data_IF_709841940671
#
_entry.id   IF_709841940671
#
_cell.length_a   1.000
_cell.length_b   1.000
_cell.length_c   1.000
_cell.angle_alpha   90.00
_cell.angle_beta   90.00
_cell.angle_gamma   90.00
#
_symmetry.space_group_name_H-M   'P 1'
#
loop_
_entity.id
_entity.type
_entity.pdbx_description
1 polymer ?
#
# COMPACT_ATOMS: atom_id res chain seq x y z
N UNK A 1 -0.24 -1.68 5.64
CA UNK A 1 0.76 -2.35 6.40
C UNK A 1 1.72 -1.94 6.53
N UNK A 2 2.38 -0.97 5.80
CA UNK A 2 3.59 -0.30 6.18
C UNK A 2 3.28 0.66 7.44
N UNK A 3 2.18 1.79 7.61
CA UNK A 3 1.57 2.18 8.56
C UNK A 3 1.85 1.87 9.36
N UNK A 4 1.22 0.46 9.79
CA UNK A 4 0.33 -0.29 10.81
C UNK A 4 1.39 -1.16 11.27
N UNK A 5 2.93 -1.71 10.80
CA UNK A 5 3.39 -2.26 11.11
C UNK A 5 4.78 -2.15 10.48
N UNK A 6 5.49 -1.19 10.55
CA UNK A 6 6.70 -0.43 10.17
C UNK A 6 7.62 -1.32 10.56
N UNK A 7 7.62 -1.84 12.22
CA UNK A 7 8.36 -2.79 12.42
C UNK A 7 8.29 -4.18 12.17
N UNK A 8 7.24 -4.82 11.26
CA UNK A 8 7.27 -5.91 10.33
C UNK A 8 8.38 -5.62 9.22
N UNK A 9 7.90 -4.79 8.46
CA UNK A 9 8.41 -4.46 7.09
C UNK A 9 9.90 -4.25 7.34
N UNK A 10 10.31 -3.73 8.19
CA UNK A 10 11.96 -3.57 8.89
C UNK A 10 12.08 -5.64 9.30
N UNK A 11 12.28 -5.54 9.99
CA UNK A 11 11.48 -7.32 9.90
C UNK A 11 12.01 -8.41 9.27
N UNK A 12 11.24 -8.11 8.13
CA UNK A 12 11.12 -8.93 6.51
C UNK A 12 12.09 -8.81 5.69
N UNK A 13 12.50 -7.62 5.58
CA UNK A 13 13.91 -7.25 4.87
C UNK A 13 15.05 -7.09 5.40
N UNK A 14 16.20 -7.94 4.71
CA UNK A 14 17.77 -8.05 5.05
C UNK A 14 18.37 -7.48 4.40
N UNK A 15 18.92 -6.39 4.50
CA UNK A 15 20.25 -5.78 3.62
C UNK A 15 21.43 -6.76 3.82
N UNK A 16 22.03 -7.41 2.52
CA UNK A 16 23.13 -8.36 2.63
C UNK A 16 24.58 -7.83 2.57
N UNK A 17 24.68 -6.54 3.13
CA UNK A 17 25.83 -6.07 2.51
C UNK A 17 26.71 -5.87 1.57
N UNK A 18 25.72 -6.64 0.28
CA UNK A 18 26.65 -6.82 -0.77
C UNK A 18 25.83 -6.35 -1.88
N UNK A 19 24.87 -5.64 -1.77
CA UNK A 19 24.06 -5.01 -3.14
C UNK A 19 22.96 -5.64 -3.05
N UNK A 20 22.79 -6.84 -2.85
CA UNK A 20 21.35 -7.60 -2.53
C UNK A 20 20.45 -7.36 -1.01
N UNK A 21 19.28 -7.99 -1.21
CA UNK A 21 18.49 -7.83 -0.14
C UNK A 21 18.14 -9.66 -0.04
N UNK A 22 17.05 -9.83 1.22
CA UNK A 22 16.71 -10.95 1.08
C UNK A 22 15.43 -10.93 2.01
N UNK A 23 14.30 -11.42 1.29
CA UNK A 23 12.80 -10.41 2.10
C UNK A 23 11.67 -12.03 2.14
N UNK A 24 11.77 -12.00 3.73
CA UNK A 24 10.82 -12.83 4.15
C UNK A 24 9.26 -12.83 3.92
N UNK A 25 8.92 -13.80 2.45
CA UNK A 25 7.82 -13.97 2.42
C UNK A 25 7.09 -15.46 3.01
N UNK A 26 5.73 -15.86 1.83
CA UNK A 26 5.16 -17.21 3.05
C UNK A 26 4.79 -17.37 1.10
N UNK A 27 4.99 -18.72 0.76
CA UNK A 27 4.58 -19.98 0.06
C UNK A 27 2.95 -19.67 -0.35
N UNK A 28 2.29 -20.51 -1.39
CA UNK A 28 1.49 -20.73 -1.42
C UNK A 28 0.45 -21.91 -0.41
N UNK A 29 1.72 -22.68 0.32
CA UNK A 29 1.01 -23.34 1.26
C UNK A 29 1.06 -22.68 2.91
N UNK A 30 1.38 -21.32 3.06
CA UNK A 30 1.49 -20.67 4.03
C UNK A 30 2.86 -20.77 4.72
N UNK A 31 3.67 -21.36 4.20
CA UNK A 31 5.30 -21.61 4.46
C UNK A 31 5.71 -20.21 4.27
N UNK A 32 6.64 -20.43 5.04
CA UNK A 32 7.85 -18.92 5.30
C UNK A 32 8.46 -19.16 4.47
N UNK A 33 9.46 -18.54 3.49
CA UNK A 33 10.54 -18.67 2.44
C UNK A 33 11.27 -17.53 2.51
N UNK A 34 12.26 -17.61 1.88
CA UNK A 34 13.59 -16.08 1.78
C UNK A 34 13.17 -15.95 0.83
N UNK A 35 13.21 -14.74 -0.25
CA UNK A 35 13.36 -14.14 -1.42
C UNK A 35 14.47 -13.44 -1.66
N UNK A 36 15.56 -13.60 -2.31
CA UNK A 36 16.71 -12.70 -2.61
C UNK A 36 16.22 -12.47 -3.64
N UNK A 37 16.65 -10.80 -4.03
CA UNK A 37 16.67 -9.61 -5.04
C UNK A 37 18.20 -8.98 -4.85
N UNK A 38 18.43 -8.51 -6.01
CA UNK A 38 19.64 -7.45 -6.76
C UNK A 38 19.36 -6.17 -5.94
N UNK A 39 19.81 -5.00 -6.13
CA UNK A 39 19.70 -3.87 -6.55
C UNK A 39 19.31 -3.71 -7.33
N UNK A 40 19.47 -4.11 -8.25
CA UNK A 40 19.06 -3.63 -10.06
C UNK A 40 17.23 -3.92 -10.24
N UNK A 41 16.74 -2.60 -9.92
CA UNK A 41 14.73 -2.40 -10.63
C UNK A 41 14.89 -2.35 -11.89
N UNK A 42 13.46 -2.94 -11.96
CA UNK A 42 13.01 -2.16 -13.40
C UNK A 42 12.68 -0.47 -14.00
N UNK A 43 13.57 -0.80 -14.85
CA UNK A 43 13.49 0.59 -15.34
C UNK A 43 12.48 0.96 -16.53
N UNK A 44 11.49 2.02 -17.00
CA UNK A 44 10.98 2.36 -17.74
C UNK A 44 11.51 4.01 -17.73
N UNK A 45 12.08 3.88 -19.26
CA UNK A 45 13.17 4.75 -19.70
C UNK A 45 14.52 5.62 -18.83
N UNK A 46 14.11 6.47 -17.72
CA UNK A 46 14.95 7.40 -17.15
C UNK A 46 14.17 7.32 -16.09
N UNK A 47 13.24 6.24 -15.73
CA UNK A 47 12.64 6.29 -14.49
C UNK A 47 12.32 4.84 -13.85
N UNK A 48 12.46 4.72 -12.38
CA UNK A 48 11.56 3.09 -12.32
C UNK A 48 10.01 2.97 -12.62
N UNK A 49 10.27 1.55 -13.57
CA UNK A 49 9.06 1.24 -14.27
C UNK A 49 7.77 0.55 -13.04
N UNK A 50 8.28 0.56 -11.84
CA UNK A 50 7.49 0.15 -11.08
C UNK A 50 7.42 0.75 -9.67
N UNK A 51 7.30 0.14 -8.38
CA UNK A 51 6.91 1.23 -7.09
C UNK A 51 8.15 1.81 -7.04
N UNK A 52 7.82 3.13 -6.91
CA UNK A 52 8.93 4.12 -6.65
C UNK A 52 8.40 4.55 -5.38
N UNK A 53 9.32 5.29 -4.26
CA UNK A 53 9.31 6.52 -3.16
C UNK A 53 8.81 7.56 -4.19
N UNK A 54 8.45 8.57 -3.10
CA UNK A 54 8.11 9.97 -4.35
C UNK A 54 9.68 10.28 -4.54
N UNK A 55 9.14 11.43 -5.58
CA UNK A 55 10.45 11.60 -6.77
C UNK A 55 11.90 10.55 -7.32
N UNK A 56 11.40 9.10 -7.64
CA UNK A 56 11.12 8.19 -8.22
C UNK A 56 12.49 7.22 -7.63
N UNK A 57 12.31 7.83 -6.26
CA UNK A 57 13.08 7.28 -5.38
C UNK A 57 12.98 5.78 -4.67
N UNK A 58 14.33 4.76 -5.16
CA UNK A 58 14.14 3.31 -5.08
C UNK A 58 14.09 3.66 -3.08
N UNK A 59 12.86 2.48 -2.68
CA UNK A 59 12.64 2.45 -1.00
C UNK A 59 12.70 0.71 -0.70
N UNK A 60 12.10 0.83 0.70
CA UNK A 60 11.99 -0.46 0.81
C UNK A 60 10.93 -1.36 -0.03
N UNK A 61 9.85 -0.33 -0.41
CA UNK A 61 8.84 -0.96 -1.19
C UNK A 61 8.96 -1.44 -2.49
N UNK A 62 10.14 -0.58 -3.18
CA UNK A 62 10.59 -1.08 -4.10
C UNK A 62 11.31 -2.49 -4.09
N UNK A 63 11.87 -2.77 -2.98
CA UNK A 63 12.37 -4.07 -2.84
C UNK A 63 11.42 -5.15 -2.39
N UNK A 64 10.33 -4.67 -1.86
CA UNK A 64 9.10 -5.34 -1.87
C UNK A 64 8.61 -6.31 -3.14
N UNK A 65 8.59 -4.81 -3.73
CA UNK A 65 7.49 -5.31 -4.83
C UNK A 65 8.35 -6.15 -6.15
N UNK A 66 9.67 -5.68 -6.17
CA UNK A 66 10.17 -6.53 -6.76
C UNK A 66 10.69 -8.30 -6.05
N UNK A 67 10.68 -8.66 -4.88
CA UNK A 67 10.39 -9.94 -4.29
C UNK A 67 9.28 -10.53 -4.43
N UNK A 68 8.02 -10.14 -4.45
CA UNK A 68 6.55 -10.00 -4.89
C UNK A 68 7.07 -10.49 -6.56
N UNK A 69 7.15 -9.50 -6.97
CA UNK A 69 7.85 -10.21 -8.63
C UNK A 69 8.25 -11.74 -8.60
N UNK A 70 9.06 -11.59 -8.42
CA UNK A 70 10.06 -13.12 -7.92
C UNK A 70 9.22 -14.27 -7.61
N UNK A 71 8.50 -13.86 -6.70
CA UNK A 71 7.93 -14.95 -5.97
C UNK A 71 6.44 -15.10 -6.94
N UNK A 72 6.20 -14.65 -7.54
CA UNK A 72 4.77 -14.34 -8.93
C UNK A 72 5.74 -15.66 -10.06
N UNK A 73 7.01 -14.90 -10.14
CA UNK A 73 7.31 -15.92 -11.44
C UNK A 73 7.62 -17.21 -10.99
N UNK A 74 8.00 -17.94 -9.44
CA UNK A 74 8.39 -18.88 -9.22
C UNK A 74 6.75 -19.75 -9.11
N UNK A 75 5.79 -19.20 -8.59
CA UNK A 75 4.55 -19.78 -8.10
C UNK A 75 3.60 -19.71 -9.14
N UNK A 76 3.33 -18.91 -9.91
CA UNK A 76 2.48 -18.28 -10.96
C UNK A 76 2.80 -18.60 -12.52
N UNK A 77 4.46 -18.91 -12.47
CA UNK A 77 5.00 -18.98 -13.19
C UNK A 77 5.23 -17.44 -14.86
N UNK A 78 4.53 -16.37 -13.94
CA UNK A 78 4.90 -14.83 -14.33
C UNK A 78 5.31 -13.46 -13.25
N UNK A 79 6.12 -12.79 -14.06
CA UNK A 79 6.71 -12.22 -13.32
C UNK A 79 6.18 -10.85 -13.66
N UNK A 80 4.94 -10.46 -14.71
CA UNK A 80 3.80 -9.67 -14.65
C UNK A 80 3.18 -9.72 -13.22
N UNK A 81 2.90 -8.59 -12.56
CA UNK A 81 2.02 -8.58 -11.51
C UNK A 81 0.70 -8.04 -12.49
N UNK A 82 0.61 -7.50 -13.56
CA UNK A 82 -1.07 -6.64 -14.05
C UNK A 82 -1.92 -6.27 -13.28
N UNK A 83 -1.90 -6.37 -11.66
CA UNK A 83 -2.70 -6.35 -10.72
C UNK A 83 -2.95 -7.56 -10.10
N UNK A 84 -2.93 -7.37 -8.76
CA UNK A 84 -2.90 -8.52 -7.86
C UNK A 84 -4.28 -7.90 -7.04
N UNK A 85 -5.05 -8.63 -6.56
CA UNK A 85 -6.31 -8.99 -5.78
C UNK A 85 -5.26 -8.40 -4.30
N UNK A 86 -5.79 -7.49 -3.42
CA UNK A 86 -5.12 -7.16 -2.11
C UNK A 86 -4.63 -8.23 -0.99
N UNK A 87 -5.86 -8.85 -1.22
CA UNK A 87 -5.71 -10.41 -0.36
C UNK A 87 -4.79 -11.30 -0.35
N UNK A 88 -4.36 -11.31 -2.07
CA UNK A 88 -3.04 -12.43 -2.23
C UNK A 88 -2.07 -11.19 -1.65
N UNK A 89 -2.14 -10.42 -2.04
CA UNK A 89 -0.47 -9.83 -1.90
C UNK A 89 -0.72 -9.58 -0.45
N UNK A 90 -1.40 -9.44 0.45
CA UNK A 90 -1.40 -9.62 1.74
C UNK A 90 -1.11 -11.06 2.26
N UNK A 91 -1.65 -12.07 1.79
CA UNK A 91 -0.88 -13.38 2.81
C UNK A 91 0.21 -13.61 2.34
N UNK A 92 0.61 -13.44 0.67
CA UNK A 92 2.36 -13.49 0.32
C UNK A 92 3.22 -12.83 1.46
N UNK A 93 2.84 -11.42 1.77
CA UNK A 93 3.26 -10.54 3.16
C UNK A 93 3.40 -11.10 4.49
N UNK A 94 2.15 -11.79 5.01
CA UNK A 94 2.17 -11.63 6.37
C UNK A 94 1.58 -13.37 6.78
N UNK A 95 1.45 -14.42 5.84
CA UNK A 95 1.35 -15.89 5.83
C UNK A 95 -0.28 -16.19 6.39
N UNK A 96 -0.81 -15.33 6.17
CA UNK A 96 -2.81 -15.18 6.26
C UNK A 96 -3.57 -14.63 5.60
N UNK A 97 -4.39 -15.59 4.69
CA UNK A 97 -5.24 -15.72 3.89
C UNK A 97 -6.80 -15.22 4.41
N UNK A 98 -6.88 -15.63 5.39
CA UNK A 98 -8.07 -14.89 6.21
C UNK A 98 -8.37 -13.62 5.81
N UNK A 99 -9.70 -13.72 5.08
CA UNK A 99 -9.88 -12.06 4.79
C UNK A 99 -12.26 -12.55 4.90
N UNK A 100 -12.37 -11.28 4.98
CA UNK A 100 -13.82 -10.65 4.45
C UNK A 100 -14.35 -9.61 3.79
N UNK A 101 -14.84 -9.82 2.74
CA UNK A 101 -15.30 -8.12 2.07
C UNK A 101 -16.73 -7.77 2.03
N UNK A 102 -16.98 -6.21 1.79
CA UNK A 102 -18.26 -5.82 1.35
C UNK A 102 -18.47 -4.71 0.01
N UNK A 103 -18.81 -5.84 -0.67
CA UNK A 103 -19.71 -4.56 -1.71
C UNK A 103 -19.96 -3.40 -1.75
N UNK A 104 -19.76 -2.69 -3.11
CA UNK A 104 -20.23 -1.29 -2.74
C UNK A 104 -21.88 -1.26 -2.79
N UNK A 105 -22.84 -0.28 -2.07
CA UNK A 105 -23.61 -0.25 -1.83
C UNK A 105 -24.34 -1.27 -0.77
N UNK A 106 -23.47 -2.16 0.03
CA UNK A 106 -23.85 -3.57 1.04
C UNK A 106 -24.15 -2.74 2.27
N UNK A 107 -23.10 -1.51 2.69
CA UNK A 107 -23.70 -1.01 3.85
C UNK A 107 -23.85 0.36 3.83
N UNK A 108 -24.62 0.59 4.72
CA UNK A 108 -24.85 2.35 4.61
C UNK A 108 -23.78 2.74 5.42
N UNK A 109 -23.47 3.97 5.16
CA UNK A 109 -22.31 4.97 5.63
C UNK A 109 -22.15 4.80 6.88
N UNK A 110 -23.02 4.44 7.85
CA UNK A 110 -23.18 4.75 9.17
C UNK A 110 -22.34 3.26 9.62
N UNK A 111 -22.50 2.35 9.32
CA UNK A 111 -22.10 0.77 9.46
C UNK A 111 -20.51 0.53 8.65
N UNK A 112 -20.30 1.18 7.03
CA UNK A 112 -19.24 1.26 6.23
C UNK A 112 -17.76 2.21 7.21
N UNK A 113 -18.38 2.96 8.38
CA UNK A 113 -17.44 3.93 8.81
C UNK A 113 -17.35 2.45 9.89
N UNK A 114 -18.42 2.03 10.91
CA UNK A 114 -18.43 1.33 11.36
C UNK A 114 -17.41 0.13 11.57
N UNK A 115 -17.75 -0.76 10.08
CA UNK A 115 -16.89 -1.73 10.00
C UNK A 115 -15.16 -1.55 9.62
N UNK A 116 -14.66 0.01 8.64
CA UNK A 116 -13.83 0.46 8.85
C UNK A 116 -13.00 0.14 10.15
N UNK A 117 -13.51 1.42 11.02
CA UNK A 117 -12.87 1.85 12.10
C UNK A 117 -12.82 0.14 13.11
N UNK A 118 -13.93 -0.49 13.51
CA UNK A 118 -13.37 -1.52 14.11
C UNK A 118 -12.08 -2.17 13.78
N UNK A 119 -12.17 -2.69 12.32
CA UNK A 119 -11.10 -3.20 11.80
C UNK A 119 -10.22 -2.88 12.08
N UNK A 120 -10.27 -1.68 11.66
CA UNK A 120 -8.77 -1.00 11.77
C UNK A 120 -8.26 -1.30 13.44
N UNK A 121 -8.95 -0.93 14.63
CA UNK A 121 -8.81 -0.96 15.60
C UNK A 121 -8.40 -2.32 16.16
N UNK A 122 -8.84 -3.43 15.71
CA UNK A 122 -8.70 -4.68 15.75
C UNK A 122 -7.38 -5.16 14.90
N UNK A 123 -6.02 -4.08 14.21
CA UNK A 123 -5.38 -4.44 14.03
C UNK A 123 -5.37 -5.14 12.34
N UNK A 124 -6.43 -4.90 11.69
CA UNK A 124 -6.77 -5.39 10.56
C UNK A 124 -6.64 -4.89 9.77
N UNK A 125 -5.67 -5.07 8.16
CA UNK A 125 -5.31 -4.48 6.84
C UNK A 125 -6.87 -4.17 6.18
N UNK A 126 -7.23 -3.39 6.25
CA UNK A 126 -8.44 -2.58 5.71
C UNK A 126 -7.96 -1.60 4.39
N UNK A 127 -8.35 -2.65 3.40
CA UNK A 127 -8.00 -1.90 1.90
C UNK A 127 -9.52 -2.06 1.26
N UNK A 128 -9.50 -1.13 -0.04
CA UNK A 128 -10.94 -0.64 -0.81
C UNK A 128 -10.51 -0.17 -2.10
N UNK A 129 -11.65 0.31 -3.10
CA UNK A 129 -11.37 0.84 -3.92
C UNK A 129 -13.23 1.38 -3.94
N UNK A 130 -13.35 2.14 -5.15
CA UNK A 130 -14.72 2.45 -5.53
C UNK A 130 -15.05 1.78 -6.54
N UNK A 131 -16.43 1.60 -6.80
CA UNK A 131 -16.92 0.85 -7.95
C UNK A 131 -17.30 1.27 -9.21
N UNK A 132 -17.46 2.69 -9.51
CA UNK A 132 -17.64 4.08 -9.99
C UNK A 132 -16.51 4.98 -9.95
N UNK A 133 -15.93 4.79 -11.37
CA UNK A 133 -14.75 6.22 -11.17
C UNK A 133 -15.09 7.25 -11.53
N UNK A 134 -14.55 8.79 -11.58
CA UNK A 134 -14.67 9.72 -12.02
C UNK A 134 -15.89 10.54 -11.30
N UNK A 135 -16.17 9.84 -10.05
CA UNK A 135 -17.15 11.13 -9.04
C UNK A 135 -16.28 11.79 -8.37
N UNK A 136 -17.21 12.80 -8.24
CA UNK A 136 -16.26 14.01 -7.59
C UNK A 136 -16.62 13.89 -5.88
N UNK A 137 -15.45 14.08 -5.50
CA UNK A 137 -15.45 14.44 -4.15
C UNK A 137 -14.90 15.52 -3.64
N UNK A 138 -15.40 16.22 -2.78
CA UNK A 138 -14.94 17.43 -2.01
C UNK A 138 -15.06 18.48 -3.42
N UNK A 139 -15.45 18.27 -4.21
CA UNK A 139 -15.75 19.10 -5.39
C UNK A 139 -14.20 19.39 -6.06
N UNK A 140 -13.31 18.31 -5.68
CA UNK A 140 -12.01 19.37 -5.97
C UNK A 140 -11.50 17.61 -7.16
N UNK A 141 -11.12 16.86 -6.28
CA UNK A 141 -11.08 15.00 -6.60
C UNK A 141 -12.00 14.34 -7.01
N UNK A 142 -11.50 13.09 -7.87
CA UNK A 142 -12.35 11.97 -8.40
C UNK A 142 -12.09 10.52 -8.18
N UNK A 143 -13.00 10.08 -8.05
CA UNK A 143 -12.92 8.55 -7.62
C UNK A 143 -12.17 7.79 -9.07
N UNK A 144 -11.27 7.04 -8.29
CA UNK A 144 -10.99 6.01 -9.51
C UNK A 144 -11.59 4.43 -9.32
N UNK A 145 -11.82 3.68 -10.42
CA UNK A 145 -12.75 2.23 -10.30
C UNK A 145 -11.09 1.69 -10.89
N UNK A 146 -11.42 -0.16 -10.12
CA UNK A 146 -10.20 -1.06 -10.45
C UNK A 146 -8.92 -0.50 -9.99
N UNK A 147 -9.00 0.53 -8.56
CA UNK A 147 -7.71 0.71 -7.93
C UNK A 147 -7.86 0.70 -6.41
N UNK A 148 -7.04 0.63 -5.84
CA UNK A 148 -6.97 0.08 -4.32
C UNK A 148 -6.31 1.39 -3.83
N UNK A 149 -6.90 1.50 -2.34
CA UNK A 149 -6.87 2.26 -1.33
C UNK A 149 -6.42 1.82 -0.45
N UNK A 150 -5.55 2.38 0.72
CA UNK A 150 -5.82 2.40 1.87
C UNK A 150 -6.72 3.06 2.94
N UNK A 151 -7.33 2.55 4.09
CA UNK A 151 -7.93 2.97 4.90
C UNK A 151 -7.44 3.83 6.42
N UNK A 152 -7.55 4.77 6.53
CA UNK A 152 -7.27 5.52 7.82
C UNK A 152 -8.69 6.15 8.98
N UNK A 153 -8.38 5.78 10.12
CA UNK A 153 -8.97 7.06 11.16
C UNK A 153 -9.00 8.56 10.26
N UNK A 154 -9.86 9.03 10.70
CA UNK A 154 -10.24 10.73 10.51
C UNK A 154 -9.83 11.33 11.72
N UNK A 155 -9.11 12.54 11.83
CA UNK A 155 -9.19 13.81 13.03
C UNK A 155 -10.11 14.62 12.98
N UNK A 156 -11.39 14.02 11.91
CA UNK A 156 -12.18 15.47 11.64
C UNK A 156 -13.73 14.16 11.90
N UNK A 157 -14.17 14.13 12.87
CA UNK A 157 -16.00 13.88 13.28
C UNK A 157 -16.87 13.67 12.17
N UNK A 158 -16.67 15.06 11.21
CA UNK A 158 -17.62 15.38 9.97
C UNK A 158 -17.04 14.30 8.49
N UNK A 159 -16.03 13.49 9.17
CA UNK A 159 -15.51 12.68 8.14
C UNK A 159 -15.50 11.36 8.62
N UNK A 160 -15.74 10.33 7.76
CA UNK A 160 -16.25 8.79 8.06
C UNK A 160 -14.93 8.61 8.13
N UNK A 161 -13.91 8.18 7.53
CA UNK A 161 -12.73 7.80 7.31
C UNK A 161 -11.58 8.56 6.10
N UNK A 162 -10.89 8.15 6.17
CA UNK A 162 -9.29 8.93 5.09
C UNK A 162 -9.16 7.92 4.25
N UNK A 163 -9.25 8.31 3.39
CA UNK A 163 -8.60 6.65 2.07
C UNK A 163 -7.45 7.64 1.49
N UNK A 164 -6.10 6.51 1.66
CA UNK A 164 -5.02 7.01 0.62
C UNK A 164 -5.05 6.48 -0.58
N UNK A 165 -4.71 7.44 -1.47
CA UNK A 165 -4.46 6.88 -3.27
C UNK A 165 -2.97 6.39 -2.88
N UNK A 166 -2.61 5.22 -3.37
CA UNK A 166 -1.37 4.78 -3.42
C UNK A 166 -0.25 5.54 -3.99
N UNK A 167 -0.71 6.30 -4.99
CA UNK A 167 -0.06 6.96 -6.20
C UNK A 167 0.59 8.44 -5.44
N UNK A 168 -0.12 8.27 -4.50
CA UNK A 168 0.70 9.80 -3.49
C UNK A 168 0.28 11.09 -3.98
N UNK A 169 -0.93 11.33 -4.57
CA UNK A 169 -1.49 11.83 -5.73
C UNK A 169 -2.98 11.70 -6.00
N UNK A 170 -3.69 12.83 -6.25
CA UNK A 170 -5.02 12.61 -6.47
C UNK A 170 -5.45 13.10 -7.81
N UNK A 171 -6.62 12.47 -8.60
CA UNK A 171 -6.72 12.91 -10.01
C UNK A 171 -8.07 13.66 -9.67
N UNK A 172 -7.64 15.30 -10.42
CA UNK A 172 -8.39 16.21 -10.32
C UNK A 172 -9.94 16.30 -10.94
N UNK A 173 -11.05 17.03 -10.98
CA UNK A 173 -12.26 16.80 -11.48
C UNK A 173 -11.95 17.82 -13.27
N UNK A 174 -10.93 18.66 -12.76
CA UNK A 174 -10.97 19.42 -13.79
C UNK A 174 -9.98 18.75 -15.02
N UNK A 175 -9.50 17.40 -14.80
CA UNK A 175 -8.64 16.67 -15.50
C UNK A 175 -6.91 16.97 -15.07
N UNK A 176 -5.99 15.83 -15.14
CA UNK A 176 -5.10 15.76 -14.69
C UNK A 176 -4.81 15.31 -13.15
N UNK A 177 -3.70 15.24 -12.24
CA UNK A 177 -3.29 15.22 -11.57
C UNK A 177 -3.17 15.96 -9.99
N UNK A 178 -3.26 16.09 -9.08
CA UNK A 178 -2.68 17.19 -7.99
C UNK A 178 -1.17 16.95 -7.82
N UNK A 179 -0.93 18.32 -7.60
CA UNK A 179 0.77 18.05 -6.93
C UNK A 179 1.37 17.61 -5.25
N UNK A 180 0.56 16.31 -5.48
CA UNK A 180 0.89 15.14 -4.29
C UNK A 180 1.39 15.84 -2.81
N UNK A 181 1.11 17.30 -2.48
CA UNK A 181 0.77 17.88 -1.40
C UNK A 181 0.00 17.31 -0.15
N UNK A 182 -1.01 16.71 -0.77
CA UNK A 182 -1.67 15.60 0.17
C UNK A 182 -1.62 14.77 0.40
N UNK A 183 -0.73 14.08 -0.06
CA UNK A 183 -0.21 12.42 0.03
C UNK A 183 -1.22 11.67 -0.88
N UNK A 184 -1.84 11.64 -1.35
CA UNK A 184 -2.84 10.55 -2.05
C UNK A 184 -4.16 11.03 -0.78
N UNK A 185 -4.31 11.89 -0.13
CA UNK A 185 -5.29 11.75 1.17
C UNK A 185 -6.50 12.51 0.83
N UNK A 186 -7.50 11.01 0.87
CA UNK A 186 -8.72 11.52 0.07
C UNK A 186 -10.21 11.45 1.47
N UNK A 187 -10.86 12.66 1.92
CA UNK A 187 -11.77 12.32 3.18
C UNK A 187 -13.11 12.07 2.15
N UNK A 188 -13.82 10.72 3.17
CA UNK A 188 -14.90 10.73 2.82
C UNK A 188 -15.82 11.00 3.67
N UNK A 189 -16.92 11.86 3.06
CA UNK A 189 -18.14 12.07 4.38
C UNK A 189 -18.95 11.78 3.73
N UNK A 190 -19.85 11.55 4.75
CA UNK A 190 -21.35 11.39 4.37
C UNK A 190 -22.29 12.22 3.03
N UNK A 191 -21.78 12.02 2.24
CA UNK A 191 -22.72 12.64 0.86
C UNK A 191 -23.72 11.92 0.45
N UNK A 192 -23.75 10.67 0.85
CA UNK A 192 -25.19 9.94 -0.01
C UNK A 192 -24.56 9.48 -1.33
N UNK A 193 -23.10 9.55 -1.70
CA UNK A 193 -23.03 9.52 -3.30
C UNK A 193 -21.50 8.49 -3.21
N UNK A 194 -20.67 9.13 -2.47
CA UNK A 194 -19.34 8.40 -2.67
C UNK A 194 -19.36 6.82 -1.22
N UNK A 195 -19.90 7.26 -0.16
CA UNK A 195 -19.98 5.48 0.88
C UNK A 195 -20.99 4.60 -0.10
N UNK A 196 -21.81 4.66 -0.61
CA UNK A 196 -22.25 3.82 -1.32
C UNK A 196 -21.54 2.62 -2.45
N UNK A 197 -20.59 3.73 -2.63
CA UNK A 197 -19.61 3.66 -4.15
C UNK A 197 -18.46 3.22 -3.51
N UNK A 198 -18.14 3.00 -2.52
CA UNK A 198 -16.87 2.13 -1.64
C UNK A 198 -17.41 0.60 -1.36
N UNK A 199 -16.51 -0.55 -1.73
CA UNK A 199 -16.06 -1.62 -1.62
C UNK A 199 -14.72 -1.82 -0.37
N UNK A 200 -15.26 -3.03 0.50
CA UNK A 200 -13.78 -2.82 1.11
C UNK A 200 -13.30 -4.53 1.23
N UNK A 201 -12.26 -4.28 1.47
CA UNK A 201 -11.72 -6.13 1.82
C UNK A 201 -10.74 -5.55 2.96
N UNK A 202 -11.26 -7.23 4.00
CA UNK A 202 -10.57 -6.51 5.63
C UNK A 202 -9.95 -8.17 5.66
N UNK A 203 -8.58 -8.22 5.72
CA UNK A 203 -7.26 -9.13 5.51
C UNK A 203 -6.57 -9.48 7.29
N UNK A 204 -6.79 -10.08 7.72
CA UNK A 204 -5.94 -10.49 9.42
C UNK A 204 -4.84 -9.68 8.88
N UNK A 205 -4.05 -9.45 10.10
CA UNK A 205 -2.14 -9.16 9.79
C UNK A 205 -1.79 -10.69 9.85
N UNK A 206 -2.06 -11.55 9.92
CA UNK A 206 -1.19 -12.47 10.03
C UNK A 206 0.14 -12.36 10.61
N UNK A 207 1.59 -12.73 10.55
CA UNK A 207 2.37 -12.76 11.64
C UNK A 207 2.97 -11.38 11.84
N UNK A 208 2.40 -10.04 10.87
CA UNK A 208 2.76 -9.15 11.53
C UNK A 208 1.79 -8.52 12.44
N UNK A 209 1.01 -9.23 13.11
CA UNK A 209 0.53 -8.68 14.51
C UNK A 209 1.34 -8.59 15.64
N UNK A 210 2.42 -9.42 15.53
CA UNK A 210 3.85 -9.54 16.82
C UNK A 210 4.31 -7.76 16.61
N UNK A 211 3.81 -7.11 15.65
CA UNK A 211 4.98 -5.77 15.74
C UNK A 211 4.20 -4.61 15.37
N UNK A 212 2.92 -5.10 16.38
CA UNK A 212 1.76 -3.87 15.90
C UNK A 212 2.83 -2.90 17.34
N UNK A 213 2.36 -1.28 16.52
CA UNK A 213 2.40 -0.56 17.74
C UNK A 213 1.66 -0.39 18.95
N UNK A 214 1.63 -0.28 20.10
CA UNK A 214 1.02 -0.15 21.20
C UNK A 214 0.08 1.47 21.15
N UNK A 215 -1.18 1.02 21.53
CA UNK A 215 -2.30 1.94 21.64
C UNK A 215 -3.62 1.59 20.52
N UNK A 216 -4.31 2.30 20.39
CA UNK A 216 -4.89 2.51 19.23
C UNK A 216 -4.89 2.93 17.86
N UNK A 217 -5.00 2.91 16.80
CA UNK A 217 -5.02 3.40 15.23
C UNK A 217 -5.11 4.68 15.71
N UNK A 218 -4.40 5.58 15.03
CA UNK A 218 -4.27 7.37 14.95
C UNK A 218 -4.45 7.38 13.19
N UNK A 219 -4.83 9.00 12.96
CA UNK A 219 -4.83 9.47 11.43
C UNK A 219 -4.09 9.29 10.99
N UNK A 220 -3.95 9.04 9.82
CA UNK A 220 -2.45 9.23 9.09
C UNK A 220 -1.84 10.73 8.94
N UNK A 221 -0.42 10.55 9.38
CA UNK A 221 0.43 11.56 8.97
C UNK A 221 1.22 11.63 8.21
N UNK A 222 1.01 12.12 6.69
CA UNK A 222 1.85 12.52 5.71
C UNK A 222 3.57 12.74 6.75
N UNK A 223 4.32 11.37 6.41
CA UNK A 223 5.58 11.36 6.43
C UNK A 223 6.28 12.52 6.04
N UNK A 224 6.84 13.63 6.78
CA UNK A 224 7.73 14.27 6.44
C UNK A 224 9.45 14.28 6.24
N UNK A 225 10.12 14.14 4.74
CA UNK A 225 11.00 13.78 4.83
C UNK A 225 12.28 14.67 4.47
N UNK A 226 13.44 15.13 5.17
CA UNK A 226 14.54 15.73 4.67
C UNK A 226 15.16 14.90 3.74
N UNK A 227 16.01 15.54 2.78
CA UNK A 227 16.19 15.10 1.35
C UNK A 227 17.09 13.84 2.17
N UNK A 228 16.89 12.63 2.43
CA UNK A 228 18.18 11.85 2.19
C UNK A 228 19.43 11.84 1.14
N UNK A 229 20.47 11.67 1.74
CA UNK A 229 21.41 11.60 0.65
C UNK A 229 21.40 10.32 -0.27
N UNK A 230 21.19 10.29 -1.39
CA UNK A 230 21.55 9.33 -2.20
C UNK A 230 22.98 8.18 -1.74
N UNK A 231 22.70 7.09 -1.30
CA UNK A 231 23.64 6.09 -0.86
C UNK A 231 24.01 5.28 -2.39
N UNK A 232 24.64 5.73 -2.98
CA UNK A 232 25.77 5.20 -4.37
C UNK A 232 26.60 3.92 -3.22
N UNK A 233 26.31 2.95 -4.20
CA UNK A 233 27.28 1.39 -3.99
C UNK A 233 28.76 1.90 -4.02
N UNK A 234 29.89 1.63 -2.95
CA UNK A 234 31.29 2.12 -3.14
C UNK A 234 31.54 1.58 -4.47
N UNK A 235 31.31 0.11 -4.99
CA UNK A 235 31.90 -0.26 -6.35
C UNK A 235 31.84 0.69 -7.56
N UNK A 236 30.27 1.53 -7.17
CA UNK A 236 29.97 2.50 -8.59
C UNK A 236 31.06 3.57 -8.36
N UNK A 237 31.52 3.96 -7.29
CA UNK A 237 32.30 4.95 -7.37
C UNK A 237 33.84 4.77 -7.57
N UNK A 238 33.88 3.33 -7.78
CA UNK A 238 35.29 2.94 -8.27
C UNK A 238 35.71 3.26 -10.02
N UNK A 239 36.01 4.28 -10.24
CA UNK A 239 36.37 4.85 -11.84
C UNK A 239 37.97 4.34 -11.88
N UNK A 240 37.96 3.27 -12.19
CA UNK A 240 39.36 2.96 -13.39
C UNK A 240 39.74 1.27 -12.52
N UNK A 241 39.79 1.21 -14.16
CA UNK A 241 40.34 -0.33 -14.63
C UNK A 241 41.11 0.11 -16.19
#
# INVERSE_FOLDING_TARGET
>A
MAHYYPKFIKKIIKDNGNSTFTVSLYDPKGKEIEVGVSNMFVADGSKLGAVSGKNDQVTWATVLEKSLIKWKQIYAGTSDIGGIATEYAASIFTGNGNSFAFASGKLSAKELKRAVIVSLQQGKLVIGGFKDGDLPVENKYKTVNFHAYSFYPSSNDAVLFTMRNPWGMLPLVSGGYSNGKEDGLLNIKDDGVIPPNVDIRVMEPGAAKAYANAGNIEPYTPPSYLPAPMRVAEYLLRTGR
#
